data_IF_968419084662
#
_entry.id   IF_968419084662
#
_cell.length_a   1.000
_cell.length_b   1.000
_cell.length_c   1.000
_cell.angle_alpha   90.00
_cell.angle_beta   90.00
_cell.angle_gamma   90.00
#
_symmetry.space_group_name_H-M   'P 1'
#
loop_
_entity.id
_entity.type
_entity.pdbx_description
1 polymer ?
#
# COMPACT_ATOMS: atom_id res chain seq x y z
N UNK A 1 28.34 -67.92 15.98
CA UNK A 1 27.05 -66.70 16.31
C UNK A 1 27.24 -65.28 17.73
N UNK A 2 27.88 -64.30 16.90
CA UNK A 2 27.63 -63.61 17.69
C UNK A 2 27.08 -62.12 17.32
N UNK A 3 26.31 -60.94 17.05
CA UNK A 3 25.79 -60.24 17.00
C UNK A 3 26.01 -58.99 17.17
N UNK A 4 26.52 -58.18 16.70
CA UNK A 4 26.94 -56.47 17.13
C UNK A 4 26.48 -55.87 15.40
N UNK A 5 25.22 -55.29 15.24
CA UNK A 5 24.85 -54.14 15.34
C UNK A 5 24.92 -53.02 14.51
N UNK A 6 23.93 -51.96 13.78
CA UNK A 6 24.17 -51.35 12.74
C UNK A 6 24.17 -50.26 13.09
N UNK A 7 25.22 -49.65 12.86
CA UNK A 7 25.09 -48.17 13.39
C UNK A 7 25.53 -47.00 12.15
N UNK A 8 24.33 -46.24 12.47
CA UNK A 8 24.57 -45.00 11.31
C UNK A 8 24.64 -44.96 10.75
N UNK A 9 24.06 -43.96 9.80
CA UNK A 9 23.02 -42.72 9.94
C UNK A 9 22.09 -42.35 8.73
N UNK A 10 20.64 -42.31 9.16
CA UNK A 10 19.95 -41.87 8.10
C UNK A 10 19.60 -40.30 8.92
N UNK A 11 19.17 -39.55 7.88
CA UNK A 11 18.72 -37.88 8.21
C UNK A 11 19.33 -37.14 8.30
N UNK A 12 20.08 -36.35 7.59
CA UNK A 12 20.52 -34.83 7.56
C UNK A 12 19.64 -34.25 6.95
N UNK A 13 18.59 -34.15 7.16
CA UNK A 13 16.94 -33.48 6.73
C UNK A 13 16.94 -32.36 7.42
N UNK A 14 17.91 -31.65 6.70
CA UNK A 14 18.43 -29.82 6.95
C UNK A 14 17.03 -29.12 6.92
N UNK A 15 15.64 -29.12 7.22
CA UNK A 15 14.90 -28.31 8.01
C UNK A 15 15.12 -26.98 7.86
N UNK A 16 15.89 -26.61 6.60
CA UNK A 16 15.75 -25.24 5.94
C UNK A 16 14.44 -25.18 4.77
N UNK A 17 13.01 -25.49 6.00
CA UNK A 17 11.78 -24.43 5.62
C UNK A 17 11.76 -23.11 6.06
N UNK A 18 12.66 -22.47 5.05
CA UNK A 18 13.33 -20.90 4.59
C UNK A 18 11.76 -20.05 5.52
N UNK A 19 11.85 -19.51 6.14
CA UNK A 19 10.62 -18.94 6.61
C UNK A 19 10.06 -18.36 5.59
N UNK A 20 8.83 -18.44 5.20
CA UNK A 20 7.72 -18.16 4.37
C UNK A 20 7.85 -16.49 4.55
N UNK A 21 8.21 -15.86 3.49
CA UNK A 21 8.43 -14.54 3.47
C UNK A 21 6.94 -13.96 3.12
N UNK A 22 6.55 -13.17 4.38
CA UNK A 22 4.99 -12.83 4.56
C UNK A 22 4.95 -11.85 3.43
N UNK A 23 3.95 -12.24 2.34
CA UNK A 23 3.33 -12.13 1.47
C UNK A 23 3.16 -10.26 1.43
N UNK A 24 3.54 -9.60 0.61
CA UNK A 24 3.38 -7.86 0.76
C UNK A 24 1.84 -8.02 0.32
N UNK A 25 1.04 -7.14 0.53
CA UNK A 25 -0.76 -6.62 0.27
C UNK A 25 -0.35 -5.41 -0.12
N UNK A 26 -1.44 -5.97 -1.00
CA UNK A 26 -1.80 -4.37 -1.96
C UNK A 26 -3.27 -3.54 -1.87
N UNK A 27 -3.50 -2.45 -2.14
CA UNK A 27 -4.46 -1.93 -1.30
C UNK A 27 -4.82 -0.40 -3.32
N UNK A 28 -5.86 -0.99 -4.08
CA UNK A 28 -6.10 0.31 -4.82
C UNK A 28 -6.71 1.05 -3.95
N UNK A 29 -6.77 2.37 -3.76
CA UNK A 29 -7.21 3.70 -2.66
C UNK A 29 -7.47 4.88 -3.73
N UNK A 30 -8.58 5.60 -3.87
CA UNK A 30 -8.27 6.97 -4.45
C UNK A 30 -7.68 8.40 -3.66
N UNK A 31 -7.30 7.89 -2.81
CA UNK A 31 -6.61 9.00 -1.55
C UNK A 31 -5.45 9.54 -2.45
N UNK A 32 -5.07 10.08 -2.67
CA UNK A 32 -3.32 10.82 -2.61
C UNK A 32 -2.50 10.46 -1.13
N UNK A 33 -1.38 9.67 -1.88
CA UNK A 33 -0.37 9.46 -0.53
C UNK A 33 -0.01 10.64 0.46
N UNK A 34 -0.31 11.51 -0.11
CA UNK A 34 -0.08 13.15 1.57
C UNK A 34 -1.62 12.93 1.83
N UNK A 35 -2.56 12.61 1.74
CA UNK A 35 -3.32 12.64 1.89
C UNK A 35 -4.01 11.21 3.18
N UNK A 36 -3.21 9.76 2.33
CA UNK A 36 -3.35 8.55 3.23
C UNK A 36 -2.09 8.81 4.36
N UNK A 37 -1.15 9.68 4.03
CA UNK A 37 -0.10 9.96 5.28
C UNK A 37 -0.84 10.84 6.03
N UNK A 38 -1.26 12.32 5.71
CA UNK A 38 -2.05 12.96 6.83
C UNK A 38 -3.13 12.29 8.00
N UNK A 39 -4.07 11.31 7.17
CA UNK A 39 -4.72 10.31 7.86
C UNK A 39 -3.86 9.06 8.83
N UNK A 40 -2.66 9.37 8.72
CA UNK A 40 -1.68 8.66 9.60
C UNK A 40 -1.79 6.98 8.87
N UNK A 41 -2.41 6.84 7.34
CA UNK A 41 -2.45 5.51 7.28
C UNK A 41 -3.61 5.69 6.37
N UNK A 42 -3.60 3.63 6.08
CA UNK A 42 -5.09 4.14 5.48
C UNK A 42 -5.91 3.05 6.41
N UNK A 43 -6.66 4.36 6.54
CA UNK A 43 -8.11 3.93 7.99
C UNK A 43 -9.36 3.57 6.66
N UNK A 44 -9.47 2.79 7.90
CA UNK A 44 -11.42 2.16 7.39
C UNK A 44 -12.50 3.27 7.53
N UNK A 45 -13.93 3.02 6.77
CA UNK A 45 -14.54 4.12 6.90
C UNK A 45 -15.14 4.50 8.31
N UNK A 46 -15.17 3.40 8.92
CA UNK A 46 -15.58 3.79 10.90
C UNK A 46 -14.78 2.95 11.34
N UNK A 47 -13.49 3.30 12.12
CA UNK A 47 -12.56 2.84 12.68
C UNK A 47 -13.37 2.56 14.37
N UNK A 48 -14.32 3.05 14.37
CA UNK A 48 -15.04 2.67 15.77
C UNK A 48 -16.10 1.67 15.81
N UNK A 49 -16.27 1.24 14.48
CA UNK A 49 -17.42 0.45 13.62
C UNK A 49 -16.82 -0.95 14.98
N UNK A 50 -17.91 -2.27 15.12
CA UNK A 50 -17.83 -2.48 15.53
C UNK A 50 -18.44 -4.05 14.47
N UNK A 51 -18.71 -4.17 13.43
CA UNK A 51 -18.92 -5.02 12.19
C UNK A 51 -18.34 -6.01 11.84
N UNK A 52 -18.55 -7.35 11.95
CA UNK A 52 -17.55 -8.66 11.63
C UNK A 52 -16.97 -8.55 10.59
N UNK A 53 -15.46 -9.57 10.36
CA UNK A 53 -15.20 -9.19 9.11
C UNK A 53 -15.88 -10.63 8.19
N UNK A 54 -17.24 -11.23 8.60
CA UNK A 54 -17.90 -11.77 7.75
C UNK A 54 -18.81 -10.76 7.51
N UNK A 55 -19.52 -10.20 7.86
CA UNK A 55 -20.45 -8.89 7.63
C UNK A 55 -19.13 -7.84 6.37
N UNK A 56 -18.27 -7.51 6.83
CA UNK A 56 -17.42 -6.68 5.98
C UNK A 56 -17.62 -7.64 4.46
N UNK A 57 -16.98 -8.81 4.67
CA UNK A 57 -16.79 -9.72 3.15
C UNK A 57 -17.92 -9.90 2.74
N UNK A 58 -19.76 -9.63 3.08
CA UNK A 58 -20.60 -8.98 2.48
C UNK A 58 -20.94 -7.91 1.81
N UNK A 59 -20.01 -7.20 2.45
CA UNK A 59 -20.58 -5.48 2.08
C UNK A 59 -21.65 -5.32 2.86
N UNK A 60 -22.00 -5.84 4.03
CA UNK A 60 -23.53 -5.71 5.02
C UNK A 60 -23.03 -4.35 5.37
N UNK A 61 -22.05 -4.27 5.93
CA UNK A 61 -21.78 -2.71 7.01
C UNK A 61 -22.02 -1.22 6.30
N UNK A 62 -21.80 -1.06 4.79
CA UNK A 62 -21.47 -0.23 4.66
C UNK A 62 -20.73 0.87 4.94
N UNK A 63 -21.25 2.27 5.74
CA UNK A 63 -20.66 2.95 6.36
C UNK A 63 -19.81 3.08 8.13
N UNK A 64 -20.55 1.90 8.69
CA UNK A 64 -20.02 1.43 9.62
C UNK A 64 -18.89 0.40 9.39
N UNK A 65 -18.44 0.49 8.50
CA UNK A 65 -17.22 -0.75 8.13
C UNK A 65 -15.85 -0.40 9.02
N UNK A 66 -15.18 -0.94 9.93
CA UNK A 66 -13.90 -0.80 10.91
C UNK A 66 -13.21 -1.54 9.54
N UNK A 67 -13.04 -2.22 8.80
CA UNK A 67 -12.38 -3.17 7.89
C UNK A 67 -11.54 -2.12 6.74
N UNK A 68 -10.20 -2.91 6.82
CA UNK A 68 -9.37 -1.99 5.45
C UNK A 68 -9.14 -3.48 4.40
N UNK A 69 -9.60 -3.38 3.33
CA UNK A 69 -9.73 -4.43 2.38
C UNK A 69 -8.83 -4.53 1.75
N UNK A 70 -7.63 -5.55 1.56
CA UNK A 70 -6.56 -5.68 0.88
C UNK A 70 -6.45 -6.79 0.40
N UNK A 71 -5.52 -7.14 -0.70
CA UNK A 71 -5.24 -8.38 -1.48
C UNK A 71 -4.53 -8.87 -1.80
N UNK A 72 -3.71 -10.29 -1.48
CA UNK A 72 -2.14 -10.72 -2.20
C UNK A 72 -2.04 -10.55 -3.30
N UNK A 73 -2.76 -10.22 -4.16
CA UNK A 73 -2.50 -10.22 -5.68
C UNK A 73 -2.26 -8.63 -6.10
N UNK A 74 -1.08 -8.10 -6.37
CA UNK A 74 -1.07 -7.05 -7.51
C UNK A 74 -1.37 -6.37 -8.20
N UNK A 75 -1.91 -7.54 -9.07
CA UNK A 75 -2.66 -7.60 -10.77
C UNK A 75 -4.60 -7.35 -10.38
N UNK A 76 -4.78 -7.57 -9.55
CA UNK A 76 -6.28 -7.66 -8.95
C UNK A 76 -6.51 -6.28 -8.01
N UNK A 77 -5.23 -6.08 -7.36
CA UNK A 77 -5.64 -4.14 -6.62
C UNK A 77 -5.41 -2.95 -7.97
N UNK A 78 -4.62 -3.37 -9.40
CA UNK A 78 -4.37 -2.53 -10.69
C UNK A 78 -5.45 -2.97 -11.32
N UNK A 79 -6.44 -4.09 -11.22
CA UNK A 79 -7.64 -4.22 -12.52
C UNK A 79 -8.40 -3.05 -11.65
N UNK A 80 -9.09 -3.14 -10.77
CA UNK A 80 -9.87 -1.98 -9.99
C UNK A 80 -9.01 -0.66 -10.43
N UNK A 81 -8.22 -0.21 -10.83
CA UNK A 81 -7.64 1.03 -11.03
C UNK A 81 -7.91 1.40 -12.51
N UNK A 82 -9.14 1.93 -12.80
CA UNK A 82 -9.67 2.22 -13.96
C UNK A 82 -10.22 3.73 -14.27
N UNK A 83 -10.34 4.27 -13.18
CA UNK A 83 -10.50 5.89 -12.80
C UNK A 83 -10.03 6.33 -13.66
N UNK A 84 -10.45 7.56 -14.63
CA UNK A 84 -9.77 8.84 -15.22
C UNK A 84 -8.81 9.81 -14.27
N UNK A 85 -9.54 9.29 -13.44
CA UNK A 85 -8.38 10.65 -12.29
C UNK A 85 -7.40 9.43 -11.68
N UNK A 86 -6.38 10.37 -11.28
CA UNK A 86 -5.24 9.24 -10.46
C UNK A 86 -5.53 8.67 -9.57
N UNK A 87 -5.43 7.29 -10.04
CA UNK A 87 -5.75 6.52 -8.28
C UNK A 87 -4.19 5.51 -8.13
N UNK A 88 -3.87 5.27 -6.88
CA UNK A 88 -2.94 4.24 -6.61
C UNK A 88 -3.08 3.52 -5.83
N UNK A 89 -2.02 2.38 -6.16
CA UNK A 89 -2.01 1.10 -5.55
C UNK A 89 -0.82 1.04 -4.52
N UNK A 90 -1.10 0.76 -3.13
CA UNK A 90 -0.47 0.81 -2.12
C UNK A 90 -0.27 -0.64 -2.33
N UNK A 91 1.60 -0.76 -1.85
CA UNK A 91 2.61 -1.76 -1.44
C UNK A 91 2.42 -1.74 -0.01
N UNK A 92 1.58 -2.84 0.75
CA UNK A 92 1.86 -2.96 2.14
C UNK A 92 2.86 -4.00 2.78
N UNK A 93 3.83 -3.58 3.64
CA UNK A 93 4.58 -4.50 4.45
C UNK A 93 3.58 -4.69 5.73
N UNK A 94 3.10 -6.09 5.82
CA UNK A 94 2.52 -6.96 7.08
C UNK A 94 3.34 -6.53 8.22
N UNK A 95 4.57 -6.86 8.39
CA UNK A 95 5.71 -7.46 9.29
C UNK A 95 6.14 -5.92 9.68
N UNK A 96 6.62 -4.97 8.86
CA UNK A 96 7.28 -3.70 9.28
C UNK A 96 6.71 -2.26 9.19
N UNK A 97 7.06 -1.50 9.56
CA UNK A 97 7.89 -1.43 11.46
C UNK A 97 6.80 -2.15 12.71
N UNK A 98 5.51 -2.01 11.94
CA UNK A 98 4.20 -2.54 13.05
C UNK A 98 3.88 -3.92 12.20
N UNK A 99 3.59 -5.00 13.04
CA UNK A 99 3.20 -6.48 12.80
C UNK A 99 1.60 -5.97 12.74
N UNK A 100 1.08 -6.41 11.19
CA UNK A 100 -0.25 -5.82 11.02
C UNK A 100 -1.05 -6.98 11.68
N UNK A 101 -2.93 -7.30 12.43
CA UNK A 101 -2.82 -8.09 12.40
C UNK A 101 -4.16 -8.45 11.39
N UNK A 102 -3.53 -9.21 10.86
CA UNK A 102 -4.52 -9.77 9.44
C UNK A 102 -5.50 -10.76 8.96
N UNK A 103 -6.33 -10.61 8.95
CA UNK A 103 -7.32 -11.92 8.90
C UNK A 103 -7.81 -12.23 7.20
N UNK A 104 -7.38 -13.20 7.27
CA UNK A 104 -7.73 -14.25 6.01
C UNK A 104 -9.16 -14.26 5.88
N UNK A 105 -10.01 -13.52 4.76
CA UNK A 105 -11.19 -13.36 5.01
C UNK A 105 -12.10 -14.57 4.37
N UNK A 106 -11.15 -15.44 3.23
CA UNK A 106 -11.15 -17.20 2.93
C UNK A 106 -11.30 -18.31 3.97
N UNK A 107 -10.60 -17.84 5.18
CA UNK A 107 -10.40 -19.01 5.71
C UNK A 107 -11.33 -18.77 6.99
N UNK A 108 -12.03 -17.35 7.35
CA UNK A 108 -13.00 -17.08 8.13
C UNK A 108 -14.37 -17.56 7.79
N UNK A 109 -14.65 -17.53 6.45
CA UNK A 109 -15.65 -17.87 5.78
C UNK A 109 -15.57 -19.74 5.94
N UNK A 110 -14.23 -20.15 5.43
CA UNK A 110 -14.33 -21.47 5.65
C UNK A 110 -14.39 -21.44 7.07
N UNK A 111 -13.96 -21.29 8.27
CA UNK A 111 -14.39 -21.79 9.54
C UNK A 111 -15.87 -20.97 10.20
N UNK A 112 -16.27 -20.02 9.83
CA UNK A 112 -18.03 -20.07 9.85
C UNK A 112 -18.87 -21.40 8.91
N UNK A 113 -18.16 -22.29 8.01
CA UNK A 113 -18.91 -23.39 7.63
C UNK A 113 -19.59 -22.54 6.05
N UNK A 114 -19.37 -21.46 6.04
CA UNK A 114 -19.52 -20.74 5.23
C UNK A 114 -19.09 -20.57 3.68
N UNK A 115 -19.87 -20.25 2.57
CA UNK A 115 -19.21 -20.00 1.25
C UNK A 115 -18.72 -18.37 1.15
N UNK A 116 -17.40 -18.07 0.66
CA UNK A 116 -17.11 -16.74 0.72
C UNK A 116 -17.97 -16.28 -0.66
N UNK A 117 -18.60 -14.85 -1.03
CA UNK A 117 -18.68 -14.48 -2.08
C UNK A 117 -17.62 -14.26 -3.24
N UNK A 118 -16.40 -13.80 -2.61
CA UNK A 118 -15.57 -13.26 -3.06
C UNK A 118 -14.04 -13.70 -3.11
N UNK A 119 -14.27 -15.19 -3.07
CA UNK A 119 -12.87 -15.63 -3.28
C UNK A 119 -11.78 -15.64 -3.91
N UNK A 120 -12.42 -14.89 -5.29
CA UNK A 120 -11.39 -14.66 -6.42
C UNK A 120 -10.92 -13.09 -5.89
N UNK A 121 -11.01 -12.60 -4.71
CA UNK A 121 -10.59 -11.32 -4.70
C UNK A 121 -8.93 -11.66 -3.58
N UNK A 122 -8.95 -12.79 -2.79
CA UNK A 122 -8.12 -12.99 -1.88
C UNK A 122 -7.55 -12.26 -1.35
N UNK A 123 -8.56 -11.78 -0.30
CA UNK A 123 -8.85 -10.71 0.24
C UNK A 123 -7.82 -11.01 1.77
N UNK A 124 -7.29 -10.61 2.49
CA UNK A 124 -7.06 -9.98 3.51
C UNK A 124 -7.66 -8.16 3.90
N UNK A 125 -8.28 -8.77 5.47
CA UNK A 125 -8.61 -7.30 6.09
C UNK A 125 -7.64 -6.95 7.14
N UNK A 126 -7.47 -5.28 7.63
CA UNK A 126 -7.20 -5.23 8.55
C UNK A 126 -8.36 -4.35 9.24
N UNK A 127 -8.12 -4.74 10.68
CA UNK A 127 -9.03 -3.80 11.44
C UNK A 127 -8.24 -2.47 11.86
N UNK A 128 -9.63 -1.30 11.75
CA UNK A 128 -9.51 -0.17 11.82
C UNK A 128 -8.26 0.45 10.75
N UNK A 129 -6.88 0.64 10.91
CA UNK A 129 -6.24 1.22 10.17
C UNK A 129 -4.72 0.16 9.85
N UNK A 130 -4.31 0.71 8.56
CA UNK A 130 -3.21 0.03 8.31
C UNK A 130 -2.41 1.81 8.51
N UNK A 131 -1.26 1.42 9.42
CA UNK A 131 -0.18 2.77 9.57
C UNK A 131 0.58 3.11 8.32
N UNK A 132 0.95 4.22 8.14
CA UNK A 132 1.54 5.04 7.18
C UNK A 132 2.97 4.23 7.04
N UNK A 133 3.48 4.12 8.31
CA UNK A 133 4.72 3.38 8.38
C UNK A 133 4.77 2.18 7.89
N UNK A 134 3.81 1.17 7.70
CA UNK A 134 3.52 0.26 6.81
C UNK A 134 3.37 0.02 5.30
N UNK A 135 3.18 1.71 4.77
CA UNK A 135 3.00 1.65 3.27
C UNK A 135 5.04 1.39 2.85
N UNK A 136 4.75 0.68 1.82
CA UNK A 136 6.41 0.51 1.36
C UNK A 136 6.46 1.65 0.05
N UNK A 137 5.35 1.81 -0.87
CA UNK A 137 5.41 2.38 -1.63
C UNK A 137 3.78 2.19 -2.97
N UNK A 138 3.79 3.06 -3.56
CA UNK A 138 2.69 2.91 -4.34
C UNK A 138 2.61 3.54 -6.07
N UNK A 139 2.23 2.62 -6.77
CA UNK A 139 2.24 2.82 -8.20
C UNK A 139 0.75 3.66 -8.19
N UNK A 140 1.16 5.15 -8.74
CA UNK A 140 0.37 5.78 -9.71
C UNK A 140 -0.21 5.34 -11.00
N UNK A 141 -1.84 5.16 -11.01
CA UNK A 141 -2.55 4.84 -12.32
C UNK A 141 -3.03 5.46 -12.67
N UNK A 142 -3.19 5.85 -13.88
CA UNK A 142 -4.60 6.56 -14.44
C UNK A 142 -4.77 5.82 -16.09
N UNK A 143 -6.08 5.46 -15.87
CA UNK A 143 -7.17 4.95 -17.53
C UNK A 143 -6.15 3.69 -16.92
N UNK A 144 -6.48 2.61 -15.63
CA UNK A 144 -5.69 1.67 -15.85
C UNK A 144 -4.27 1.66 -16.10
N UNK A 145 -3.55 2.42 -16.63
CA UNK A 145 -2.11 2.18 -16.83
C UNK A 145 -1.55 3.04 -15.77
N UNK A 146 -0.05 2.01 -15.59
CA UNK A 146 0.67 2.81 -14.26
C UNK A 146 1.41 4.12 -15.04
N UNK A 147 1.43 5.06 -14.27
CA UNK A 147 2.14 6.50 -14.66
C UNK A 147 3.50 6.77 -13.84
N UNK A 148 3.87 6.00 -12.97
CA UNK A 148 5.05 6.55 -11.56
C UNK A 148 4.88 4.92 -11.00
N UNK A 149 5.77 4.73 -10.41
CA UNK A 149 6.11 4.20 -9.19
C UNK A 149 7.16 5.05 -7.98
N UNK A 150 6.27 5.32 -7.02
CA UNK A 150 7.14 6.35 -5.64
C UNK A 150 7.16 5.65 -4.44
N UNK A 151 8.28 5.59 -3.65
CA UNK A 151 8.93 4.81 -2.64
C UNK A 151 8.28 5.59 -1.30
N UNK A 152 7.91 5.08 -0.21
CA UNK A 152 7.98 6.07 0.94
C UNK A 152 8.80 6.90 1.33
N UNK A 153 10.19 6.22 1.04
CA UNK A 153 11.08 6.81 1.44
C UNK A 153 11.39 8.05 0.55
N UNK A 154 11.24 7.92 -1.02
CA UNK A 154 11.61 8.95 -1.84
C UNK A 154 10.56 10.24 -1.53
N UNK A 155 9.09 10.08 -1.18
CA UNK A 155 8.57 10.62 -1.03
C UNK A 155 8.22 11.50 0.34
N UNK A 156 9.09 11.26 1.17
CA UNK A 156 9.53 11.94 2.71
C UNK A 156 10.89 12.37 2.34
N UNK A 157 11.80 12.55 1.56
CA UNK A 157 12.79 13.00 1.46
C UNK A 157 12.15 14.63 1.24
N UNK A 158 12.86 15.67 2.23
CA UNK A 158 12.78 16.78 1.63
C UNK A 158 12.67 17.44 0.34
N UNK A 159 12.03 18.29 -0.14
CA UNK A 159 12.38 18.92 -1.33
C UNK A 159 13.44 19.87 -1.46
N UNK A 160 14.84 19.56 -2.42
CA UNK A 160 16.09 19.75 -1.75
C UNK A 160 15.54 21.41 -2.37
N UNK A 161 15.80 22.29 -1.59
CA UNK A 161 15.65 23.83 -2.12
C UNK A 161 15.95 24.44 -3.30
N UNK A 162 15.45 25.14 -3.56
CA UNK A 162 15.34 25.87 -4.80
C UNK A 162 16.22 26.31 -4.88
N UNK A 163 17.30 26.46 -5.64
CA UNK A 163 18.67 27.34 -6.27
C UNK A 163 17.87 28.79 -6.13
N UNK A 164 18.40 30.03 -5.24
CA UNK A 164 18.94 30.89 -5.55
C UNK A 164 17.98 31.46 -6.73
N UNK A 165 16.58 32.03 -7.25
CA UNK A 165 16.14 32.44 -7.73
C UNK A 165 17.31 34.04 -8.11
N UNK A 166 18.52 33.00 -9.22
CA UNK A 166 19.18 33.91 -9.93
C UNK A 166 18.67 35.86 -10.22
N UNK A 167 19.12 36.71 -9.60
CA UNK A 167 19.42 38.46 -9.76
C UNK A 167 18.43 38.51 -11.31
N UNK A 168 17.25 38.92 -11.46
CA UNK A 168 16.92 39.53 -13.03
C UNK A 168 17.85 40.65 -13.11
N UNK A 169 18.86 40.21 -14.11
CA UNK A 169 19.39 41.38 -14.58
C UNK A 169 18.58 42.83 -14.91
N UNK A 170 18.43 44.09 -14.87
CA UNK A 170 17.92 45.27 -14.71
C UNK A 170 18.13 45.38 -16.34
N UNK A 171 16.84 45.29 -17.14
CA UNK A 171 16.51 45.39 -18.59
C UNK A 171 16.96 47.09 -18.76
N UNK A 172 18.21 47.35 -19.39
CA UNK A 172 18.25 48.93 -19.41
C UNK A 172 17.36 49.38 -21.04
N UNK A 173 16.84 50.59 -20.01
CA UNK A 173 16.20 51.06 -20.29
C UNK A 173 16.53 52.56 -21.46
N UNK A 174 16.80 52.13 -22.75
CA UNK A 174 16.98 52.90 -23.72
C UNK A 174 15.90 54.14 -24.09
N UNK A 175 16.11 55.37 -23.57
CA UNK A 175 15.74 56.66 -23.08
C UNK A 175 16.56 57.60 -23.92
N UNK A 176 15.93 57.47 -25.45
CA UNK A 176 16.02 58.61 -26.50
C UNK A 176 16.36 60.13 -25.79
N UNK A 177 17.36 60.79 -25.98
CA UNK A 177 17.19 62.23 -25.40
C UNK A 177 16.64 62.98 -26.75
N UNK A 178 15.46 63.59 -27.23
CA UNK A 178 15.43 64.84 -28.44
C UNK A 178 15.96 65.60 -27.72
N UNK A 179 16.50 66.14 -28.32
CA UNK A 179 17.39 67.82 -28.33
C UNK A 179 16.24 69.13 -28.69
N UNK A 180 15.47 69.73 -27.89
CA UNK A 180 15.47 71.15 -28.55
C UNK A 180 15.97 72.37 -28.30
N UNK A 181 15.80 72.75 -29.67
CA UNK A 181 16.95 74.00 -30.28
C UNK A 181 15.81 74.81 -30.26
N UNK A 182 15.74 76.37 -29.79
CA UNK A 182 15.02 77.97 -29.40
C UNK A 182 14.85 77.87 -30.95
#
# INVERSE_FOLDING_TARGET
MFARSPFTFFLSFLVLLSSATAAKLFRMDDRTPAAVRAAGGLVSWNPAGTGSVLDHGRAKLGKDDPWVSTTSSKALAKSGAKSASSVYVYTIDPKSPNKLEIVDLDKQFKKAGEENPHPGEKEFSVHKAIPWANIVSWDTMTRGKKTATTTRVDFEKPASPAPPKSPTSPKKSGRSMQEFTA
#
